data_IF_552379283369
#
_entry.id   IF_552379283369
#
_cell.length_a   1.000
_cell.length_b   1.000
_cell.length_c   1.000
_cell.angle_alpha   90.00
_cell.angle_beta   90.00
_cell.angle_gamma   90.00
#
_symmetry.space_group_name_H-M   'P 1'
#
loop_
_entity.id
_entity.type
_entity.pdbx_description
1 polymer ?
#
# COMPACT_ATOMS: atom_id res chain seq x y z
N UNK A 1 -16.03 11.38 -9.46
CA UNK A 1 -15.01 11.01 -10.06
C UNK A 1 -15.37 9.51 -10.40
N UNK A 2 -15.23 8.34 -11.14
CA UNK A 2 -15.36 7.33 -11.33
C UNK A 2 -14.21 6.94 -11.96
N UNK A 3 -13.34 5.84 -11.15
CA UNK A 3 -12.24 5.45 -11.34
C UNK A 3 -12.67 4.08 -12.12
N UNK A 4 -11.95 4.00 -12.83
CA UNK A 4 -12.29 2.70 -13.52
C UNK A 4 -11.91 1.40 -13.44
N UNK A 5 -11.93 0.45 -12.89
CA UNK A 5 -11.09 -0.85 -12.22
C UNK A 5 -10.64 -1.79 -13.21
N UNK A 6 -9.09 -1.53 -13.03
CA UNK A 6 -7.86 -1.98 -14.05
C UNK A 6 -7.44 -3.51 -12.91
N UNK A 7 -7.80 -4.53 -13.93
CA UNK A 7 -6.88 -6.07 -13.30
C UNK A 7 -5.46 -6.10 -14.07
N UNK A 8 -4.48 -6.21 -13.28
CA UNK A 8 -3.40 -6.90 -13.10
C UNK A 8 -3.51 -8.19 -13.64
N UNK A 9 -2.66 -8.91 -14.56
CA UNK A 9 -1.96 -9.72 -14.89
C UNK A 9 -0.71 -9.92 -14.49
N UNK A 10 -0.84 -11.07 -13.81
CA UNK A 10 0.91 -11.60 -13.63
C UNK A 10 1.67 -11.32 -15.27
N UNK A 11 2.92 -11.15 -14.97
CA UNK A 11 3.70 -11.26 -15.99
C UNK A 11 3.92 -12.40 -16.93
N UNK A 12 3.08 -13.67 -16.34
CA UNK A 12 3.41 -14.74 -17.01
C UNK A 12 1.82 -15.20 -17.63
N UNK A 13 0.65 -14.05 -17.73
CA UNK A 13 -0.06 -14.49 -18.29
C UNK A 13 -0.57 -13.74 -19.36
N UNK A 14 -0.88 -14.71 -20.06
CA UNK A 14 -1.53 -13.66 -21.62
C UNK A 14 -3.14 -13.94 -21.78
N UNK A 15 -3.29 -12.84 -22.93
CA UNK A 15 -4.32 -12.37 -22.67
C UNK A 15 -4.41 -13.35 -24.67
N UNK A 16 -5.22 -14.29 -24.85
CA UNK A 16 -5.20 -14.91 -26.24
C UNK A 16 -6.89 -14.37 -26.62
N UNK A 17 -6.99 -13.24 -28.10
CA UNK A 17 -8.03 -13.45 -28.44
C UNK A 17 -7.75 -14.97 -30.13
N UNK A 18 -8.62 -15.58 -29.70
CA UNK A 18 -9.33 -16.58 -30.83
C UNK A 18 -10.48 -15.95 -32.16
N UNK A 19 -9.95 -16.38 -33.50
CA UNK A 19 -11.16 -16.28 -34.67
C UNK A 19 -10.82 -17.59 -35.14
N UNK A 20 -11.71 -18.56 -34.97
CA UNK A 20 -11.41 -20.14 -35.23
C UNK A 20 -11.86 -20.14 -36.94
N UNK A 21 -12.73 -19.63 -37.45
CA UNK A 21 -13.08 -19.27 -38.62
C UNK A 21 -12.57 -18.52 -39.77
N UNK A 22 -11.68 -17.74 -39.24
CA UNK A 22 -10.83 -16.61 -39.83
C UNK A 22 -9.39 -17.28 -40.70
N UNK A 23 -9.62 -17.67 -41.75
CA UNK A 23 -8.34 -17.95 -42.64
C UNK A 23 -7.87 -17.07 -43.17
N UNK A 24 -6.40 -16.60 -43.55
CA UNK A 24 -5.84 -15.83 -43.42
C UNK A 24 -4.95 -16.22 -44.61
N UNK A 25 -4.23 -15.91 -45.32
CA UNK A 25 -3.71 -15.76 -46.94
C UNK A 25 -2.17 -15.31 -46.29
N UNK A 26 -0.79 -15.41 -46.74
CA UNK A 26 0.19 -15.05 -45.89
C UNK A 26 0.56 -13.56 -46.36
N UNK A 27 0.28 -13.16 -47.47
CA UNK A 27 0.20 -11.88 -47.18
C UNK A 27 -0.48 -11.13 -46.41
N UNK A 28 -1.81 -11.74 -45.77
CA UNK A 28 -2.87 -11.08 -44.86
C UNK A 28 -2.32 -11.29 -43.19
N UNK A 29 -1.68 -12.31 -43.17
CA UNK A 29 -1.18 -12.42 -42.38
C UNK A 29 0.09 -11.75 -41.58
N UNK A 30 0.96 -11.61 -42.91
CA UNK A 30 2.04 -10.50 -42.71
C UNK A 30 1.52 -8.76 -42.31
N UNK A 31 0.32 -8.36 -42.88
CA UNK A 31 -0.63 -6.88 -42.48
C UNK A 31 -0.52 -6.95 -41.27
N UNK A 32 -1.17 -8.32 -40.89
CA UNK A 32 -1.80 -8.50 -39.77
C UNK A 32 -0.76 -8.18 -38.58
N UNK A 33 0.49 -9.10 -38.65
CA UNK A 33 1.63 -9.38 -37.88
C UNK A 33 1.94 -7.93 -37.66
N UNK A 34 2.00 -6.92 -38.79
CA UNK A 34 2.47 -5.86 -38.40
C UNK A 34 1.92 -4.86 -38.09
N UNK A 35 0.02 -4.99 -38.29
CA UNK A 35 -0.84 -4.24 -36.97
C UNK A 35 -0.18 -4.44 -35.92
N UNK A 36 -0.45 -5.87 -35.54
CA UNK A 36 -0.20 -6.07 -34.12
C UNK A 36 1.15 -5.77 -33.09
N UNK A 37 2.37 -5.89 -34.48
CA UNK A 37 3.24 -5.15 -33.65
C UNK A 37 3.08 -4.04 -33.32
N UNK A 38 2.32 -3.12 -33.81
CA UNK A 38 2.24 -1.62 -33.59
C UNK A 38 1.34 -1.21 -32.38
N UNK A 39 0.79 -2.02 -31.90
CA UNK A 39 -0.64 -2.21 -30.24
C UNK A 39 0.58 -2.21 -29.44
N UNK A 40 0.65 -1.00 -28.99
CA UNK A 40 1.32 -0.42 -27.51
C UNK A 40 0.12 -0.78 -26.77
N UNK A 41 -1.08 -0.87 -26.79
CA UNK A 41 -1.82 -1.01 -25.70
C UNK A 41 -3.48 -1.24 -26.04
N UNK A 42 -3.60 -1.83 -25.20
CA UNK A 42 -5.13 -2.60 -25.59
C UNK A 42 -6.39 -1.80 -24.79
N UNK A 43 -7.25 -1.19 -25.39
CA UNK A 43 -8.50 -0.56 -25.06
C UNK A 43 -7.65 0.85 -24.71
N UNK A 44 -7.83 1.13 -23.23
CA UNK A 44 -6.95 2.73 -22.89
C UNK A 44 -6.00 2.31 -23.36
N UNK A 45 -5.58 3.62 -23.38
CA UNK A 45 -3.86 4.06 -23.43
C UNK A 45 -2.81 3.91 -21.76
N UNK A 46 -3.57 3.96 -21.02
CA UNK A 46 -3.02 3.32 -19.39
C UNK A 46 -2.98 1.55 -19.44
N UNK A 47 -3.32 0.91 -20.91
CA UNK A 47 -3.36 -0.20 -20.56
C UNK A 47 -2.45 -0.86 -21.43
N UNK A 48 -1.19 -0.90 -21.30
CA UNK A 48 -0.12 -1.02 -21.78
C UNK A 48 0.33 -2.37 -22.26
N UNK A 49 0.18 -2.98 -23.35
CA UNK A 49 0.27 -4.36 -23.85
C UNK A 49 1.72 -4.68 -25.20
N UNK A 50 2.23 -5.90 -24.87
CA UNK A 50 2.71 -6.46 -26.37
C UNK A 50 2.11 -7.38 -26.93
N UNK A 51 1.88 -7.22 -28.06
CA UNK A 51 1.00 -8.39 -29.01
C UNK A 51 1.88 -8.78 -29.87
N UNK A 52 1.72 -9.95 -30.32
CA UNK A 52 2.15 -10.78 -31.26
C UNK A 52 0.55 -11.50 -31.86
N UNK A 53 1.28 -11.74 -33.02
CA UNK A 53 0.29 -12.93 -33.53
C UNK A 53 0.88 -14.50 -33.36
N UNK A 54 -0.25 -15.59 -33.06
CA UNK A 54 0.28 -16.69 -32.60
C UNK A 54 0.32 -17.61 -34.29
N UNK A 55 1.54 -18.56 -34.02
CA UNK A 55 1.70 -19.74 -34.81
C UNK A 55 0.08 -20.89 -35.07
N UNK A 56 0.13 -21.05 -35.77
CA UNK A 56 -0.96 -21.91 -36.24
C UNK A 56 -0.84 -23.76 -34.82
N UNK A 57 0.26 -23.78 -34.33
CA UNK A 57 0.52 -24.52 -33.08
C UNK A 57 0.11 -24.00 -32.30
N UNK A 58 0.58 -22.75 -31.61
CA UNK A 58 0.10 -22.14 -30.57
C UNK A 58 -1.57 -21.40 -30.34
N UNK A 59 -1.85 -21.39 -31.53
CA UNK A 59 -3.45 -20.88 -31.45
C UNK A 59 -4.03 -22.47 -31.20
N UNK A 60 -3.97 -23.20 -31.66
CA UNK A 60 -4.37 -24.58 -31.23
C UNK A 60 -3.97 -25.06 -29.90
N UNK A 61 -3.08 -24.72 -29.27
CA UNK A 61 -3.49 -25.18 -28.09
C UNK A 61 -4.16 -23.92 -27.10
N UNK A 62 -4.07 -22.78 -27.74
CA UNK A 62 -5.11 -21.68 -26.69
C UNK A 62 -5.82 -22.08 -27.32
N UNK A 63 -6.32 -22.61 -28.03
CA UNK A 63 -7.56 -23.47 -27.59
C UNK A 63 -8.35 -24.16 -27.21
N UNK A 64 -7.73 -24.95 -27.22
CA UNK A 64 -7.97 -26.07 -26.24
C UNK A 64 -8.45 -25.47 -24.43
N UNK A 65 -7.80 -24.26 -24.49
CA UNK A 65 -7.83 -23.57 -22.84
C UNK A 65 -8.93 -22.02 -22.71
N UNK A 66 -9.58 -21.98 -23.64
CA UNK A 66 -10.23 -21.39 -23.54
C UNK A 66 -11.27 -20.84 -22.39
N UNK A 67 -11.45 -19.82 -22.34
CA UNK A 67 -12.47 -19.63 -20.80
C UNK A 67 -13.57 -17.98 -21.30
N UNK A 68 -13.45 -17.75 -22.28
CA UNK A 68 -14.47 -17.02 -22.70
C UNK A 68 -15.48 -17.17 -24.35
N UNK A 69 -16.12 -16.95 -24.44
CA UNK A 69 -16.91 -17.51 -25.64
C UNK A 69 -17.82 -16.72 -26.09
N UNK A 70 -18.61 -16.72 -27.57
CA UNK A 70 -19.40 -16.19 -27.86
C UNK A 70 -20.91 -16.48 -27.21
N UNK A 71 -21.27 -15.77 -26.97
CA UNK A 71 -22.93 -15.89 -25.86
C UNK A 71 -23.89 -16.07 -27.17
N UNK A 72 -24.21 -17.62 -27.35
CA UNK A 72 -25.19 -18.02 -28.01
C UNK A 72 -26.43 -18.01 -27.22
N UNK A 73 -27.49 -17.79 -27.80
CA UNK A 73 -28.71 -17.46 -27.57
C UNK A 73 -29.73 -17.70 -25.90
N UNK A 74 -28.93 -19.15 -25.80
CA UNK A 74 -29.30 -19.98 -24.69
C UNK A 74 -28.85 -20.31 -23.04
N UNK A 75 -27.29 -20.25 -22.92
CA UNK A 75 -26.88 -20.64 -21.69
C UNK A 75 -26.33 -19.81 -20.97
N UNK A 76 -26.92 -19.16 -20.35
CA UNK A 76 -26.76 -18.61 -18.83
C UNK A 76 -26.55 -19.52 -17.49
N UNK A 77 -25.24 -20.01 -17.73
CA UNK A 77 -24.93 -21.16 -16.57
C UNK A 77 -24.92 -19.98 -15.37
N UNK A 78 -25.34 -20.72 -14.47
CA UNK A 78 -25.13 -20.04 -12.57
C UNK A 78 -23.46 -19.72 -12.65
N UNK A 79 -22.28 -20.24 -13.00
CA UNK A 79 -21.48 -19.58 -12.58
C UNK A 79 -20.62 -18.80 -14.03
N UNK A 80 -21.36 -18.66 -14.77
CA UNK A 80 -20.49 -17.67 -16.13
C UNK A 80 -21.36 -15.79 -15.66
N UNK A 81 -20.90 -15.21 -15.91
CA UNK A 81 -21.16 -14.02 -16.41
C UNK A 81 -21.42 -13.30 -18.23
N UNK A 82 -22.39 -12.24 -18.16
CA UNK A 82 -22.17 -12.28 -19.46
C UNK A 82 -21.18 -10.90 -19.38
N UNK A 83 -20.12 -10.73 -20.80
CA UNK A 83 -19.10 -9.47 -21.02
C UNK A 83 -19.85 -8.83 -22.16
N UNK A 84 -19.85 -7.55 -22.46
CA UNK A 84 -20.04 -7.15 -23.60
C UNK A 84 -18.73 -6.36 -24.12
N UNK A 85 -18.88 -6.69 -25.66
CA UNK A 85 -17.49 -6.07 -26.21
C UNK A 85 -18.21 -5.19 -27.59
N UNK A 86 -17.69 -4.35 -27.59
CA UNK A 86 -17.83 -3.43 -28.53
C UNK A 86 -17.15 -3.84 -29.74
N UNK A 87 -17.59 -3.94 -30.97
CA UNK A 87 -17.19 -5.09 -32.26
C UNK A 87 -17.74 -3.86 -33.53
N UNK A 88 -16.51 -3.99 -34.67
CA UNK A 88 -17.29 -3.25 -35.83
C UNK A 88 -18.09 -4.43 -36.53
N UNK A 89 -19.11 -3.73 -36.74
CA UNK A 89 -20.16 -4.35 -37.79
C UNK A 89 -19.47 -4.99 -38.96
N UNK A 90 -19.87 -6.28 -39.48
CA UNK A 90 -19.94 -6.25 -40.98
C UNK A 90 -19.88 -5.19 -42.19
N UNK A 91 -19.14 -4.64 -42.65
CA UNK A 91 -19.55 -3.90 -43.96
C UNK A 91 -21.29 -3.99 -44.93
N UNK A 92 -21.55 -5.29 -44.64
CA UNK A 92 -22.28 -5.15 -45.48
C UNK A 92 -23.53 -5.73 -44.88
N UNK A 93 -23.74 -5.81 -43.55
CA UNK A 93 -24.79 -5.10 -42.94
C UNK A 93 -24.75 -3.74 -42.24
N UNK A 94 -23.82 -3.15 -42.75
CA UNK A 94 -23.60 -1.55 -42.69
C UNK A 94 -24.43 -0.61 -43.96
N UNK A 95 -24.34 -1.56 -45.24
CA UNK A 95 -24.49 -1.03 -46.29
C UNK A 95 -26.22 -1.15 -46.68
N UNK A 96 -26.50 -2.57 -45.69
CA UNK A 96 -28.35 -2.79 -45.42
C UNK A 96 -29.18 -1.93 -44.95
N UNK A 97 -28.45 -1.89 -44.17
CA UNK A 97 -30.08 -1.20 -42.45
C UNK A 97 -29.04 -0.58 -41.50
N UNK A 98 -27.74 -0.11 -41.43
CA UNK A 98 -27.26 0.67 -40.53
C UNK A 98 -28.17 2.13 -39.76
N UNK A 99 -28.58 1.87 -39.02
CA UNK A 99 -29.37 2.51 -37.76
C UNK A 99 -28.72 3.12 -36.83
N UNK A 100 -27.93 4.42 -36.61
CA UNK A 100 -27.30 4.90 -35.09
C UNK A 100 -28.29 4.42 -33.88
N UNK A 101 -27.83 3.97 -33.25
CA UNK A 101 -28.58 3.51 -31.75
C UNK A 101 -28.42 4.84 -30.83
N UNK A 102 -28.98 5.58 -31.24
CA UNK A 102 -28.97 6.82 -30.04
C UNK A 102 -30.10 6.94 -28.69
N UNK A 103 -29.12 6.63 -27.72
CA UNK A 103 -29.55 6.52 -26.69
C UNK A 103 -30.85 7.93 -26.40
N UNK A 104 -31.98 8.12 -25.88
CA UNK A 104 -32.53 8.93 -25.83
C UNK A 104 -32.85 8.99 -23.78
N UNK A 105 -32.08 9.88 -23.55
CA UNK A 105 -32.31 10.34 -22.61
C UNK A 105 -33.73 11.31 -22.32
N UNK A 106 -35.25 10.40 -21.97
CA UNK A 106 -36.19 10.64 -21.60
C UNK A 106 -35.91 11.99 -20.56
N UNK A 107 -35.08 13.33 -20.72
CA UNK A 107 -35.27 14.19 -20.27
C UNK A 107 -36.57 15.37 -20.76
N UNK A 108 -37.68 15.52 -19.66
CA UNK A 108 -38.81 16.56 -20.06
C UNK A 108 -38.39 17.70 -21.05
N UNK A 109 -38.47 17.78 -22.47
CA UNK A 109 -38.24 19.01 -23.33
C UNK A 109 -37.70 18.49 -24.16
N UNK A 110 -38.65 18.34 -25.05
CA UNK A 110 -38.87 18.85 -26.52
C UNK A 110 -37.28 19.23 -27.62
N UNK A 111 -36.93 17.62 -28.34
CA UNK A 111 -36.41 17.97 -29.67
C UNK A 111 -36.87 17.05 -29.99
N UNK A 112 -37.54 16.36 -31.31
CA UNK A 112 -37.56 15.00 -31.96
C UNK A 112 -35.81 15.46 -32.91
N UNK A 113 -35.13 15.28 -32.44
CA UNK A 113 -33.53 15.20 -33.85
C UNK A 113 -34.29 14.03 -34.64
N UNK A 114 -34.35 14.36 -35.79
CA UNK A 114 -34.04 13.17 -36.82
C UNK A 114 -32.79 12.59 -37.19
N UNK A 115 -32.17 11.64 -37.08
CA UNK A 115 -30.77 11.07 -36.74
C UNK A 115 -30.70 11.02 -38.44
N UNK A 116 -29.80 11.60 -38.65
CA UNK A 116 -29.03 11.41 -40.40
C UNK A 116 -28.60 9.92 -39.91
N UNK A 117 -28.82 9.31 -41.19
CA UNK A 117 -27.63 8.02 -40.69
C UNK A 117 -26.50 8.02 -41.52
N UNK A 118 -25.23 8.29 -40.92
CA UNK A 118 -24.11 8.71 -41.58
C UNK A 118 -24.12 7.83 -42.65
N UNK A 119 -22.96 8.08 -43.27
CA UNK A 119 -21.95 7.08 -44.38
C UNK A 119 -21.66 6.15 -43.86
N UNK A 120 -21.15 5.59 -44.10
CA UNK A 120 -20.15 4.52 -43.82
C UNK A 120 -18.41 4.38 -44.21
N UNK A 121 -17.82 5.16 -42.98
CA UNK A 121 -16.28 5.69 -43.37
C UNK A 121 -15.48 5.45 -42.50
N UNK A 122 -14.73 4.22 -42.79
CA UNK A 122 -14.13 3.41 -41.74
C UNK A 122 -12.74 4.47 -41.18
N UNK A 123 -12.05 5.71 -41.79
CA UNK A 123 -11.07 6.35 -41.35
C UNK A 123 -11.94 7.10 -40.38
N UNK A 124 -13.30 7.44 -40.59
CA UNK A 124 -13.54 7.67 -39.67
C UNK A 124 -14.17 7.09 -38.20
N UNK A 125 -14.28 6.02 -37.80
CA UNK A 125 -14.58 4.98 -37.54
C UNK A 125 -13.09 4.66 -36.32
N UNK A 126 -11.87 4.61 -37.04
CA UNK A 126 -10.82 4.51 -35.99
C UNK A 126 -10.28 5.63 -35.84
N UNK A 127 -10.43 6.89 -36.29
CA UNK A 127 -9.99 8.21 -35.91
C UNK A 127 -11.09 9.23 -34.91
N UNK A 128 -12.33 8.31 -34.77
CA UNK A 128 -13.52 9.71 -34.00
C UNK A 128 -12.71 9.01 -32.35
N UNK A 129 -13.22 9.96 -31.64
CA UNK A 129 -12.83 10.27 -30.40
C UNK A 129 -14.42 10.27 -29.77
N UNK A 130 -14.21 9.87 -28.28
CA UNK A 130 -15.54 9.94 -27.39
C UNK A 130 -16.26 11.84 -27.16
N UNK A 131 -15.63 12.53 -27.10
CA UNK A 131 -15.63 13.88 -27.51
C UNK A 131 -16.51 13.94 -28.69
N UNK A 132 -16.20 13.21 -29.99
CA UNK A 132 -17.37 13.50 -30.91
C UNK A 132 -18.47 13.00 -31.44
N UNK A 133 -18.35 11.77 -30.41
CA UNK A 133 -19.35 10.85 -29.99
C UNK A 133 -20.55 11.95 -29.70
N UNK A 134 -20.29 12.46 -28.09
CA UNK A 134 -20.99 13.18 -27.24
C UNK A 134 -21.35 14.64 -28.23
N UNK A 135 -20.42 14.92 -29.05
CA UNK A 135 -21.13 16.00 -29.52
C UNK A 135 -22.51 15.71 -30.96
N UNK A 136 -22.10 14.51 -31.23
CA UNK A 136 -22.99 14.34 -32.03
C UNK A 136 -24.06 13.52 -31.04
N UNK A 137 -24.32 13.57 -29.89
CA UNK A 137 -25.34 12.88 -29.01
C UNK A 137 -25.24 11.13 -29.04
N UNK A 138 -24.01 10.04 -30.36
CA UNK A 138 -24.67 9.18 -29.95
C UNK A 138 -23.64 8.71 -28.56
N UNK A 139 -24.24 6.95 -28.48
CA UNK A 139 -23.68 6.56 -27.88
C UNK A 139 -22.65 5.56 -27.97
N UNK A 140 -22.93 5.37 -29.43
CA UNK A 140 -21.85 4.43 -29.75
C UNK A 140 -21.34 4.33 -31.23
N UNK A 141 -19.87 4.21 -31.47
CA UNK A 141 -19.35 4.82 -32.88
C UNK A 141 -20.58 4.35 -34.06
N UNK A 142 -21.06 4.95 -35.19
CA UNK A 142 -21.60 4.23 -36.64
C UNK A 142 -21.02 3.15 -36.93
N UNK A 143 -21.57 2.10 -37.21
CA UNK A 143 -21.11 0.81 -37.89
C UNK A 143 -20.44 -0.50 -36.87
N UNK A 144 -20.78 -0.15 -35.63
CA UNK A 144 -20.72 -0.75 -34.04
C UNK A 144 -21.36 -1.82 -33.76
N UNK A 145 -21.25 -2.69 -33.26
CA UNK A 145 -22.51 -3.59 -32.13
C UNK A 145 -21.79 -4.37 -30.92
N UNK A 146 -22.98 -4.16 -30.34
CA UNK A 146 -22.64 -5.26 -28.66
C UNK A 146 -22.12 -6.14 -28.72
N UNK A 147 -21.15 -7.43 -28.89
CA UNK A 147 -21.35 -8.52 -28.55
C UNK A 147 -21.43 -9.28 -27.62
N UNK A 148 -22.22 -10.12 -26.98
CA UNK A 148 -22.18 -10.67 -26.11
C UNK A 148 -21.09 -11.77 -26.17
N UNK A 149 -20.52 -12.08 -24.99
CA UNK A 149 -19.86 -13.10 -24.27
C UNK A 149 -19.73 -13.64 -23.04
N UNK A 150 -19.97 -14.70 -22.69
CA UNK A 150 -19.91 -15.71 -21.71
C UNK A 150 -18.52 -16.13 -21.01
N UNK A 151 -18.10 -15.88 -19.75
CA UNK A 151 -16.73 -15.68 -19.10
C UNK A 151 -17.28 -16.32 -17.92
N UNK A 152 -16.00 -17.29 -17.57
CA UNK A 152 -16.28 -17.81 -15.93
C UNK A 152 -16.36 -16.53 -15.03
N UNK A 153 -17.34 -16.23 -13.53
CA UNK A 153 -17.08 -15.38 -12.55
C UNK A 153 -15.82 -15.07 -12.03
N UNK A 154 -15.70 -16.29 -12.00
CA UNK A 154 -13.89 -16.65 -11.44
C UNK A 154 -12.91 -16.49 -12.62
N UNK A 155 -12.60 -16.06 -14.18
CA UNK A 155 -12.00 -16.49 -14.71
C UNK A 155 -10.82 -15.12 -14.50
N UNK A 156 -10.90 -14.08 -13.42
CA UNK A 156 -10.12 -13.60 -12.77
C UNK A 156 -9.46 -13.34 -11.60
N UNK A 157 -10.46 -14.27 -10.72
CA UNK A 157 -10.08 -14.87 -9.10
C UNK A 157 -8.77 -15.40 -9.59
N UNK A 158 -8.12 -14.34 -8.85
CA UNK A 158 -6.29 -14.74 -8.83
C UNK A 158 -6.71 -16.32 -8.25
N UNK A 159 -6.28 -17.40 -9.03
CA UNK A 159 -6.33 -18.61 -8.18
C UNK A 159 -5.02 -18.00 -6.76
N UNK A 160 -5.11 -17.61 -6.15
CA UNK A 160 -3.91 -18.13 -5.19
C UNK A 160 -4.07 -19.58 -5.16
N UNK A 161 -2.87 -20.01 -5.70
CA UNK A 161 -2.34 -21.41 -6.14
C UNK A 161 -1.74 -21.49 -4.82
N UNK A 162 -3.26 -22.58 -4.44
CA UNK A 162 -2.17 -22.99 -2.79
C UNK A 162 -1.32 -23.54 -3.19
N UNK A 163 -0.36 -22.06 -2.67
CA UNK A 163 1.05 -22.62 -2.87
C UNK A 163 1.07 -23.86 -1.94
N UNK A 164 1.75 -25.22 -1.84
CA UNK A 164 1.84 -26.13 -1.80
C UNK A 164 1.76 -25.95 -0.10
N UNK A 165 1.32 -26.73 0.93
CA UNK A 165 1.38 -26.10 2.28
C UNK A 165 2.79 -25.65 2.98
N UNK A 166 3.05 -24.29 3.09
CA UNK A 166 4.02 -23.54 2.84
C UNK A 166 4.62 -24.31 4.24
N UNK A 167 5.91 -24.99 3.68
CA UNK A 167 7.02 -25.12 5.26
C UNK A 167 7.00 -23.12 5.12
N UNK A 168 6.85 -23.19 6.60
CA UNK A 168 6.48 -22.30 7.68
C UNK A 168 7.90 -21.38 7.05
N UNK A 169 6.44 -20.64 6.32
CA UNK A 169 6.83 -19.10 5.08
C UNK A 169 7.06 -18.08 6.22
N UNK A 170 8.70 -17.69 6.11
CA UNK A 170 8.68 -16.52 7.89
C UNK A 170 7.74 -15.65 7.17
N UNK A 171 6.87 -15.11 7.95
CA UNK A 171 5.66 -14.60 7.82
C UNK A 171 6.08 -12.98 7.83
N UNK A 172 5.82 -12.71 6.90
CA UNK A 172 6.12 -10.97 6.18
C UNK A 172 5.99 -10.14 7.58
N UNK A 173 6.96 -9.35 7.72
CA UNK A 173 7.85 -8.65 8.99
C UNK A 173 7.73 -7.04 8.83
N UNK A 174 7.17 -6.40 7.54
CA UNK A 174 7.07 -4.78 7.38
C UNK A 174 5.96 -4.70 5.82
N UNK A 175 5.41 -3.99 6.19
CA UNK A 175 4.45 -3.22 5.37
C UNK A 175 4.96 -2.01 5.42
N UNK A 176 4.89 -1.17 3.83
CA UNK A 176 5.02 0.62 4.04
C UNK A 176 4.03 0.80 3.03
N UNK A 177 3.86 2.14 3.56
CA UNK A 177 2.75 2.97 2.94
C UNK A 177 3.46 4.52 2.47
N UNK A 178 2.87 4.73 1.49
CA UNK A 178 3.04 6.44 1.12
C UNK A 178 1.55 7.10 1.30
N UNK A 179 2.05 8.04 1.68
CA UNK A 179 1.10 9.11 2.13
C UNK A 179 0.72 10.31 0.70
N UNK A 180 -0.59 10.25 0.58
CA UNK A 180 -0.87 10.69 -0.79
C UNK A 180 -2.27 11.76 -0.33
N UNK A 181 -1.79 12.36 0.31
CA UNK A 181 -2.65 13.88 0.42
C UNK A 181 -1.62 15.12 0.58
N UNK A 182 -2.95 16.19 -0.11
CA UNK A 182 -2.83 17.63 -0.20
C UNK A 182 -2.10 18.09 0.67
N UNK A 183 -1.75 17.86 2.02
CA UNK A 183 -1.70 18.58 3.11
C UNK A 183 -1.00 17.08 4.14
N UNK A 184 0.63 16.75 3.94
CA UNK A 184 0.97 15.96 4.67
C UNK A 184 1.59 17.02 6.29
N UNK A 185 1.41 15.66 6.97
CA UNK A 185 1.27 16.18 8.65
C UNK A 185 2.91 16.37 8.88
N UNK A 186 3.37 17.23 9.74
CA UNK A 186 4.22 17.45 10.18
C UNK A 186 4.94 16.65 10.72
N UNK A 187 6.27 16.42 10.86
CA UNK A 187 6.86 15.90 11.65
C UNK A 187 7.00 15.99 13.44
N UNK A 188 6.67 16.86 13.75
CA UNK A 188 6.39 16.98 15.04
C UNK A 188 5.05 16.19 15.57
N UNK A 189 4.29 15.53 14.64
CA UNK A 189 3.02 14.94 14.86
C UNK A 189 3.55 13.23 14.99
N UNK A 190 4.78 13.22 14.58
CA UNK A 190 4.97 11.63 14.45
C UNK A 190 4.55 10.48 15.13
N UNK A 191 4.37 10.66 16.42
CA UNK A 191 3.45 10.07 17.43
C UNK A 191 1.74 10.25 17.52
N UNK A 192 0.97 11.15 16.66
CA UNK A 192 -0.04 11.07 16.84
C UNK A 192 -0.53 10.42 15.40
N UNK A 193 0.21 10.51 14.61
CA UNK A 193 0.43 9.96 13.09
C UNK A 193 0.16 8.09 13.00
N UNK A 194 1.51 7.77 14.23
CA UNK A 194 1.26 6.31 14.12
C UNK A 194 0.44 5.57 15.15
N UNK A 195 -0.07 6.53 16.46
CA UNK A 195 -1.77 6.47 16.93
C UNK A 195 -2.75 5.81 15.95
N UNK A 196 -2.71 7.12 14.97
CA UNK A 196 -3.68 6.74 14.04
C UNK A 196 -3.73 5.48 13.71
N UNK A 197 -2.42 5.24 12.72
CA UNK A 197 -2.03 4.50 11.80
C UNK A 197 -2.61 3.06 12.92
N UNK A 198 -1.90 2.63 13.84
CA UNK A 198 -2.12 1.66 14.74
C UNK A 198 -3.52 1.34 14.75
N UNK A 199 -4.14 2.32 15.01
CA UNK A 199 -5.99 2.85 15.37
C UNK A 199 -6.67 1.97 14.19
N UNK A 200 -6.12 2.32 12.87
CA UNK A 200 -6.54 1.84 11.43
C UNK A 200 -6.29 0.65 11.58
N UNK A 201 -5.38 -0.15 11.54
CA UNK A 201 -4.51 -1.24 11.87
C UNK A 201 -5.54 -2.10 12.48
N UNK A 202 -6.13 -2.06 13.69
CA UNK A 202 -6.73 -2.99 14.83
C UNK A 202 -8.52 -3.17 13.66
N UNK A 203 -8.66 -1.11 13.49
CA UNK A 203 -9.78 -1.65 12.78
C UNK A 203 -10.25 -2.42 11.31
N UNK A 204 -9.05 -2.44 10.53
CA UNK A 204 -9.49 -2.91 9.50
C UNK A 204 -9.06 -4.95 10.22
N UNK A 205 -8.28 -4.70 10.51
CA UNK A 205 -8.34 -6.09 11.19
C UNK A 205 -9.89 -6.90 11.98
N UNK A 206 -10.37 -5.95 12.95
CA UNK A 206 -11.50 -6.44 13.15
C UNK A 206 -12.67 -6.61 12.31
N UNK A 207 -12.62 -5.54 11.04
CA UNK A 207 -13.47 -6.46 10.15
C UNK A 207 -12.72 -7.03 8.88
N UNK A 208 -11.81 -7.38 8.78
CA UNK A 208 -11.07 -8.81 8.23
C UNK A 208 -11.76 -9.77 9.18
N UNK A 209 -11.74 -9.87 10.31
CA UNK A 209 -12.15 -11.28 11.00
C UNK A 209 -14.06 -10.87 11.02
N UNK A 210 -14.70 -10.02 10.98
CA UNK A 210 -15.90 -10.15 10.86
C UNK A 210 -16.39 -10.78 9.93
N UNK A 211 -15.69 -10.70 8.76
CA UNK A 211 -16.04 -10.87 7.17
C UNK A 211 -15.38 -12.26 6.92
N UNK A 212 -14.35 -12.88 7.54
CA UNK A 212 -14.15 -14.13 7.74
C UNK A 212 -15.21 -14.87 8.52
N UNK A 213 -15.43 -14.55 9.83
CA UNK A 213 -16.45 -15.54 10.12
C UNK A 213 -17.94 -15.27 9.93
N UNK A 214 -18.09 -14.44 8.92
CA UNK A 214 -19.92 -14.27 8.39
C UNK A 214 -20.76 -13.59 10.07
N UNK A 215 -19.73 -12.92 10.69
CA UNK A 215 -20.61 -12.22 12.33
C UNK A 215 -19.99 -11.22 12.41
N UNK A 216 -20.99 -9.91 13.23
CA UNK A 216 -20.41 -8.87 13.83
C UNK A 216 -19.70 -9.27 15.46
N UNK A 217 -18.23 -8.53 15.64
CA UNK A 217 -17.72 -9.10 17.02
C UNK A 217 -18.15 -7.77 17.38
N UNK A 218 -18.20 -7.88 18.72
CA UNK A 218 -18.13 -7.21 19.58
C UNK A 218 -16.51 -6.83 19.97
N UNK A 219 -16.69 -5.39 20.66
CA UNK A 219 -15.15 -5.16 20.68
C UNK A 219 -14.16 -5.13 21.78
N UNK A 220 -15.09 -6.37 22.23
CA UNK A 220 -14.40 -7.00 23.86
C UNK A 220 -13.90 -8.33 23.44
N UNK A 221 -14.49 -9.37 21.97
CA UNK A 221 -14.24 -10.33 21.66
C UNK A 221 -12.70 -10.33 21.45
N UNK A 222 -11.84 -11.32 21.81
CA UNK A 222 -10.77 -11.70 21.54
C UNK A 222 -10.69 -12.01 20.33
N UNK A 223 -11.34 -12.67 19.49
CA UNK A 223 -11.14 -12.40 17.80
C UNK A 223 -11.07 -11.18 17.37
N UNK A 224 -11.06 -9.66 17.71
CA UNK A 224 -10.98 -8.20 17.26
C UNK A 224 -9.86 -7.94 17.84
N UNK A 225 -8.99 -8.43 18.20
CA UNK A 225 -7.73 -8.39 18.49
C UNK A 225 -6.61 -8.85 18.03
N UNK A 226 -5.76 -8.26 16.96
CA UNK A 226 -4.43 -8.77 17.04
C UNK A 226 -3.32 -8.75 17.48
N UNK A 227 -2.63 -9.64 18.09
CA UNK A 227 -1.61 -9.40 19.31
C UNK A 227 -0.32 -8.93 18.59
N UNK A 228 -0.46 -8.86 16.95
CA UNK A 228 0.88 -7.88 16.36
C UNK A 228 0.38 -6.58 16.09
N UNK A 229 -0.92 -6.20 16.14
CA UNK A 229 -0.97 -4.86 16.26
C UNK A 229 -0.94 -4.13 17.22
N UNK A 230 -1.70 -4.95 18.21
CA UNK A 230 -2.22 -4.68 19.75
C UNK A 230 -1.18 -4.29 20.75
N UNK A 231 -0.40 -5.29 20.70
CA UNK A 231 1.04 -5.69 20.92
C UNK A 231 0.06 -6.27 22.80
N UNK A 232 -1.03 -6.83 22.51
CA UNK A 232 -1.72 -7.65 23.47
C UNK A 232 -1.80 -8.99 23.40
N UNK A 233 -1.66 -9.83 24.70
CA UNK A 233 -2.50 -11.34 24.12
C UNK A 233 -3.83 -11.01 24.26
N UNK A 234 -4.38 -12.79 24.06
CA UNK A 234 -5.39 -12.72 24.18
C UNK A 234 -6.36 -11.77 25.01
N UNK A 235 -5.88 -12.30 26.04
CA UNK A 235 -6.29 -12.39 27.78
C UNK A 235 -6.54 -10.24 27.86
N UNK A 236 -5.54 -9.49 27.18
CA UNK A 236 -5.37 -8.02 26.67
C UNK A 236 -4.15 -7.61 27.75
N UNK A 237 -3.53 -8.71 28.41
CA UNK A 237 -2.16 -8.05 28.75
C UNK A 237 -1.24 -8.03 27.76
N UNK A 238 -0.32 -6.64 28.05
CA UNK A 238 1.02 -6.28 27.11
C UNK A 238 2.03 -7.32 27.14
N UNK A 239 2.12 -7.48 25.91
CA UNK A 239 3.15 -8.54 25.40
C UNK A 239 4.61 -7.96 26.31
N UNK A 240 6.01 -8.88 26.50
CA UNK A 240 7.17 -8.31 27.21
C UNK A 240 8.16 -7.87 26.21
N UNK A 241 7.72 -8.87 25.23
CA UNK A 241 9.12 -9.27 24.37
C UNK A 241 9.02 -7.78 22.86
N UNK A 242 8.50 -6.98 22.67
CA UNK A 242 8.59 -5.67 21.92
C UNK A 242 8.53 -6.30 20.67
N UNK A 243 8.30 -7.48 19.94
CA UNK A 243 8.32 -8.36 19.09
C UNK A 243 7.09 -8.04 18.24
N UNK A 244 6.08 -7.15 18.56
CA UNK A 244 5.24 -6.81 18.24
C UNK A 244 5.00 -5.31 17.14
N UNK A 245 3.86 -4.63 16.79
CA UNK A 245 4.40 -3.68 15.64
C UNK A 245 4.77 -2.51 16.28
N UNK A 246 5.60 -1.77 15.58
CA UNK A 246 6.28 -0.19 15.16
C UNK A 246 5.60 0.57 14.44
N UNK A 247 4.94 1.05 14.66
CA UNK A 247 4.41 2.46 13.63
C UNK A 247 5.13 3.89 13.69
N UNK A 248 5.94 3.79 12.35
CA UNK A 248 7.11 4.59 12.21
C UNK A 248 6.97 5.35 11.15
N UNK A 249 6.22 6.36 11.25
CA UNK A 249 6.17 7.50 10.18
C UNK A 249 7.37 8.04 9.87
N UNK A 250 7.81 8.41 8.92
CA UNK A 250 9.15 9.08 8.52
C UNK A 250 8.90 10.32 7.16
N UNK A 251 9.93 10.92 6.96
CA UNK A 251 10.14 11.96 6.41
C UNK A 251 11.52 11.74 5.49
N UNK A 252 11.15 11.41 3.96
CA UNK A 252 12.23 10.52 3.74
C UNK A 252 12.86 12.04 2.60
N UNK A 253 12.27 12.85 2.07
CA UNK A 253 12.39 14.06 1.64
C UNK A 253 13.16 14.82 2.19
N UNK A 254 12.77 14.92 3.06
CA UNK A 254 13.63 16.24 3.69
C UNK A 254 12.86 17.27 4.26
N UNK A 255 11.65 17.45 3.63
CA UNK A 255 11.11 18.80 3.68
C UNK A 255 10.30 18.59 4.88
N UNK A 256 10.46 18.49 6.13
CA UNK A 256 10.06 18.05 7.90
C UNK A 256 8.18 18.02 7.04
N UNK A 257 7.65 17.20 6.17
CA UNK A 257 6.72 16.79 6.66
C UNK A 257 6.70 14.93 7.03
N UNK A 258 5.82 14.47 6.99
CA UNK A 258 5.29 12.71 7.23
C UNK A 258 5.21 12.25 5.95
N UNK A 259 5.73 11.41 5.34
CA UNK A 259 5.82 11.39 3.82
C UNK A 259 5.46 9.60 3.25
N UNK A 260 5.88 8.70 4.28
CA UNK A 260 5.91 7.45 4.57
C UNK A 260 5.68 7.06 5.68
N UNK A 261 5.01 6.05 5.86
CA UNK A 261 4.82 4.90 7.11
C UNK A 261 4.80 3.72 6.82
N UNK A 262 6.35 3.20 7.45
CA UNK A 262 6.76 1.99 7.69
C UNK A 262 5.79 1.24 9.07
N UNK A 263 5.20 -0.16 8.77
CA UNK A 263 4.99 -0.57 9.75
C UNK A 263 5.59 -1.90 10.20
N UNK A 264 6.06 -2.61 11.16
CA UNK A 264 7.24 -3.75 11.32
C UNK A 264 7.20 -4.35 12.34
N UNK A 265 6.79 -5.65 12.25
CA UNK A 265 6.92 -6.40 13.43
C UNK A 265 7.83 -7.80 13.16
N UNK A 266 8.71 -8.24 14.43
CA UNK A 266 9.41 -9.15 14.25
C UNK A 266 8.34 -10.22 14.30
N UNK A 267 7.05 -10.62 14.89
CA UNK A 267 6.45 -11.77 15.48
C UNK A 267 5.97 -12.15 13.73
N UNK A 268 5.99 -11.04 12.75
CA UNK A 268 5.20 -10.78 11.35
C UNK A 268 3.53 -11.05 11.70
N UNK A 269 3.58 -10.76 9.99
CA UNK A 269 1.77 -10.36 9.76
C UNK A 269 1.56 -12.01 9.77
N UNK A 270 0.16 -12.43 10.23
CA UNK A 270 -0.79 -13.38 9.75
C UNK A 270 -1.48 -13.01 8.16
N UNK A 271 -2.24 -14.07 7.74
CA UNK A 271 -3.22 -13.80 6.75
C UNK A 271 -4.16 -12.88 7.11
N UNK A 272 -4.52 -12.46 8.35
CA UNK A 272 -5.44 -11.49 8.30
C UNK A 272 -4.67 -10.16 8.82
N UNK A 273 -4.02 -10.27 8.98
CA UNK A 273 -2.92 -8.90 9.53
C UNK A 273 -2.71 -8.73 7.95
N UNK A 274 -1.99 -9.41 7.50
CA UNK A 274 -1.73 -8.98 5.53
C UNK A 274 -3.11 -8.20 5.38
N UNK A 275 -4.25 -9.07 5.40
CA UNK A 275 -5.80 -8.52 4.58
C UNK A 275 -5.84 -7.00 5.34
N UNK A 276 -5.56 -7.10 6.79
CA UNK A 276 -6.09 -5.69 7.27
C UNK A 276 -5.05 -4.33 6.94
N UNK A 277 -3.58 -4.70 6.53
CA UNK A 277 -2.74 -3.59 6.20
C UNK A 277 -3.25 -3.38 4.61
N UNK A 278 -3.90 -4.64 3.68
CA UNK A 278 -4.04 -4.22 2.49
C UNK A 278 -5.27 -3.41 2.10
N UNK A 279 -5.97 -3.41 3.32
CA UNK A 279 -7.70 -2.64 3.50
C UNK A 279 -6.87 -0.94 3.94
N UNK A 280 -6.44 -1.01 4.47
CA UNK A 280 -6.34 0.70 5.33
C UNK A 280 -5.75 1.52 3.66
N UNK A 281 -6.99 2.35 3.82
CA UNK A 281 -6.65 3.31 2.75
C UNK A 281 -6.08 4.85 2.99
N UNK A 282 -6.62 5.21 4.73
CA UNK A 282 -6.56 6.15 5.02
C UNK A 282 -6.70 6.50 6.55
N UNK A 283 -5.96 7.48 7.35
CA UNK A 283 -5.51 7.68 8.53
C UNK A 283 -6.50 8.84 8.86
N UNK A 284 -7.89 8.71 9.72
CA UNK A 284 -9.04 9.50 9.57
C UNK A 284 -8.25 10.34 11.13
N UNK A 285 -7.99 11.96 11.06
CA UNK A 285 -8.24 12.84 11.69
C UNK A 285 -8.98 13.37 12.52
N UNK A 286 -9.06 13.76 13.75
CA UNK A 286 -10.10 14.12 14.23
C UNK A 286 -10.70 15.68 13.51
N UNK A 287 -9.99 16.25 13.24
CA UNK A 287 -9.67 17.49 12.54
C UNK A 287 -9.17 17.43 11.43
N UNK A 288 -9.15 18.47 10.18
CA UNK A 288 -8.78 18.22 9.16
C UNK A 288 -9.22 17.19 8.01
N UNK A 289 -8.65 17.46 7.11
CA UNK A 289 -8.65 15.90 5.92
C UNK A 289 -7.80 14.64 6.38
N UNK A 290 -8.54 13.42 6.31
CA UNK A 290 -7.86 12.52 6.72
C UNK A 290 -6.69 12.19 5.51
N UNK A 291 -5.50 11.87 6.00
CA UNK A 291 -4.07 10.87 5.21
C UNK A 291 -4.69 9.95 4.18
N UNK A 292 -4.57 10.13 3.18
CA UNK A 292 -4.97 8.84 2.53
C UNK A 292 -3.11 8.07 2.29
N UNK A 293 -3.52 6.95 2.11
CA UNK A 293 -2.08 5.81 2.07
C UNK A 293 -2.28 5.08 1.62
N UNK A 294 -1.38 4.94 0.21
CA UNK A 294 -0.61 3.97 -0.97
C UNK A 294 0.02 2.90 -0.46
N UNK A 295 -0.85 1.54 0.00
CA UNK A 295 0.36 0.40 0.32
C UNK A 295 1.42 0.45 -0.58
N UNK A 296 2.61 -0.01 -0.35
CA UNK A 296 3.63 0.29 -1.37
C UNK A 296 4.29 -1.26 -1.36
N UNK A 297 3.63 -2.16 -0.36
CA UNK A 297 4.27 -3.47 -0.45
C UNK A 297 4.25 -4.26 0.83
N UNK A 298 4.35 -5.58 1.11
CA UNK A 298 4.26 -5.90 2.52
C UNK A 298 5.63 -7.11 1.81
N UNK A 299 6.25 -7.16 2.59
CA UNK A 299 7.68 -8.26 2.48
C UNK A 299 8.40 -9.04 3.83
N UNK A 300 9.03 -9.44 3.31
CA UNK A 300 10.54 -9.83 4.35
C UNK A 300 11.42 -8.54 4.41
N UNK A 301 11.78 -8.24 6.03
CA UNK A 301 13.27 -7.64 6.40
C UNK A 301 13.96 -7.47 5.48
N UNK A 302 14.23 -6.40 4.27
CA UNK A 302 15.28 -6.15 3.58
C UNK A 302 15.62 -6.80 2.33
N UNK A 303 14.15 -7.27 1.88
CA UNK A 303 13.59 -7.66 0.18
C UNK A 303 12.74 -6.56 0.30
N UNK A 304 12.26 -6.19 -1.03
CA UNK A 304 11.72 -5.37 -1.75
C UNK A 304 11.39 -4.05 -1.63
N UNK A 305 11.14 -4.01 0.41
CA UNK A 305 10.55 -2.61 0.66
C UNK A 305 11.84 -2.17 2.02
N UNK A 306 12.39 -1.54 1.01
CA UNK A 306 13.85 -1.40 1.97
C UNK A 306 13.68 0.26 2.17
N UNK A 307 12.94 0.81 3.54
CA UNK A 307 12.95 2.32 4.13
C UNK A 307 14.25 2.34 4.33
N UNK A 308 15.03 3.56 4.22
CA UNK A 308 16.22 4.14 5.20
C UNK A 308 16.10 3.68 6.41
N UNK A 309 15.41 3.67 7.15
CA UNK A 309 15.17 3.55 8.74
C UNK A 309 15.49 1.90 9.04
N UNK A 310 15.32 0.91 7.94
CA UNK A 310 15.75 -0.70 7.86
C UNK A 310 16.70 -0.80 7.62
N UNK A 311 17.74 0.02 6.83
CA UNK A 311 19.07 -0.56 6.21
C UNK A 311 20.14 -0.75 7.48
N UNK A 312 21.13 -1.36 6.94
CA UNK A 312 22.45 -1.25 7.49
C UNK A 312 23.00 0.37 8.04
N UNK A 313 23.49 0.45 8.89
CA UNK A 313 24.65 1.61 9.51
C UNK A 313 25.12 1.11 10.86
N UNK A 314 26.60 1.90 10.28
CA UNK A 314 27.82 1.91 11.80
C UNK A 314 27.22 3.75 12.16
N UNK A 315 26.62 4.38 12.10
CA UNK A 315 26.15 5.52 12.43
C UNK A 315 24.32 6.00 12.36
N UNK A 316 23.85 6.34 13.45
CA UNK A 316 22.28 6.33 13.41
C UNK A 316 22.57 7.55 14.33
N UNK A 317 21.59 8.24 14.21
CA UNK A 317 21.35 9.73 14.69
C UNK A 317 19.71 9.54 14.51
N UNK A 318 19.95 10.84 15.72
CA UNK A 318 17.68 11.13 16.25
C UNK A 318 17.64 11.53 14.95
N UNK A 319 16.30 10.86 14.63
CA UNK A 319 15.25 11.72 13.45
C UNK A 319 14.16 12.28 14.59
N UNK A 320 14.09 11.40 15.63
CA UNK A 320 12.98 11.46 16.50
C UNK A 320 13.36 12.08 17.82
N UNK A 321 13.02 12.70 19.10
CA UNK A 321 13.52 12.62 20.23
C UNK A 321 13.61 11.12 21.12
N UNK A 322 14.48 10.77 21.61
CA UNK A 322 14.80 9.65 22.63
C UNK A 322 13.64 10.21 23.85
N UNK A 323 13.01 9.65 24.30
CA UNK A 323 12.48 9.79 25.92
C UNK A 323 12.84 9.09 26.80
N UNK A 324 13.17 8.78 27.93
CA UNK A 324 13.57 8.16 29.03
C UNK A 324 12.17 7.62 29.41
N UNK A 325 12.59 6.24 29.40
CA UNK A 325 11.56 4.72 30.06
C UNK A 325 11.13 5.15 31.44
N UNK A 326 12.15 5.61 32.07
CA UNK A 326 12.06 6.25 33.64
C UNK A 326 12.34 7.46 34.27
N UNK A 327 11.84 8.06 35.34
CA UNK A 327 12.23 8.99 35.45
C UNK A 327 13.57 8.74 36.89
N UNK A 328 14.51 10.10 36.95
CA UNK A 328 15.76 10.00 38.07
C UNK A 328 14.89 9.71 39.77
N UNK A 329 15.98 8.85 40.22
CA UNK A 329 15.50 7.99 41.40
C UNK A 329 17.04 9.12 41.72
N UNK A 330 16.42 9.81 43.35
CA UNK A 330 17.12 10.57 43.85
C UNK A 330 17.45 9.89 45.49
N UNK A 331 16.44 8.09 45.35
CA UNK A 331 16.84 7.88 47.29
C UNK A 331 16.82 6.32 46.71
N UNK A 332 17.02 5.80 47.53
CA UNK A 332 17.00 4.37 47.48
C UNK A 332 18.18 3.35 47.16
N UNK A 333 18.38 2.20 47.29
CA UNK A 333 19.69 1.67 46.22
C UNK A 333 19.94 1.60 44.79
N UNK A 334 19.13 1.69 44.06
CA UNK A 334 18.76 2.20 43.00
C UNK A 334 19.30 4.01 42.30
N UNK A 335 19.85 4.71 43.28
CA UNK A 335 19.94 6.06 43.09
C UNK A 335 20.82 6.16 41.90
N UNK A 336 19.75 7.17 41.22
CA UNK A 336 21.15 8.11 40.08
C UNK A 336 22.32 8.86 40.83
N UNK A 337 23.28 8.89 39.87
CA UNK A 337 24.49 9.97 40.34
C UNK A 337 23.59 11.53 40.73
N UNK A 338 24.75 12.01 41.68
CA UNK A 338 23.93 13.75 41.46
C UNK A 338 23.69 14.41 40.69
N UNK A 339 24.83 14.11 39.41
CA UNK A 339 25.16 14.12 38.47
C UNK A 339 23.67 14.60 37.54
N UNK A 340 23.17 13.49 37.49
CA UNK A 340 21.98 13.22 36.25
C UNK A 340 20.84 13.68 37.39
N UNK A 341 20.87 14.46 38.58
CA UNK A 341 19.88 14.74 39.01
C UNK A 341 19.41 16.60 38.96
N UNK A 342 18.32 16.88 38.74
CA UNK A 342 18.04 18.31 38.66
C UNK A 342 17.43 18.41 37.18
N UNK A 343 16.66 19.63 37.13
CA UNK A 343 16.32 20.05 35.76
C UNK A 343 17.16 20.34 34.53
N UNK A 344 18.64 21.14 35.02
CA UNK A 344 19.69 21.12 34.30
C UNK A 344 20.09 19.90 33.35
N UNK A 345 20.43 18.58 34.21
CA UNK A 345 20.81 17.51 33.42
C UNK A 345 19.65 16.37 33.09
N UNK A 346 18.85 17.28 32.84
CA UNK A 346 17.65 16.42 32.14
C UNK A 346 18.05 15.56 30.87
N UNK A 347 19.28 16.17 29.92
CA UNK A 347 20.05 15.49 28.67
C UNK A 347 20.94 14.36 29.23
N UNK A 348 21.46 14.88 30.48
CA UNK A 348 22.72 13.62 30.46
C UNK A 348 21.73 12.77 31.06
N UNK A 349 20.53 12.68 31.84
CA UNK A 349 19.79 11.35 32.27
C UNK A 349 19.10 11.37 31.42
N UNK A 350 18.73 11.73 30.21
CA UNK A 350 18.49 10.63 29.17
C UNK A 350 19.09 9.95 28.55
N UNK A 351 20.43 10.77 28.46
CA UNK A 351 21.96 9.76 27.47
C UNK A 351 22.15 8.30 28.41
N UNK A 352 21.99 8.51 29.65
CA UNK A 352 22.12 7.80 30.74
C UNK A 352 21.16 6.20 30.41
N UNK A 353 20.24 6.72 30.44
CA UNK A 353 18.42 5.70 30.10
C UNK A 353 18.61 5.29 28.64
N UNK A 354 19.21 6.15 27.76
CA UNK A 354 19.92 5.46 26.19
C UNK A 354 20.64 4.14 26.30
N UNK A 355 21.72 4.32 27.57
CA UNK A 355 22.68 3.72 27.40
C UNK A 355 22.35 2.54 28.25
N UNK A 356 21.54 2.42 28.97
CA UNK A 356 20.44 1.41 29.68
C UNK A 356 19.79 0.47 28.78
N UNK A 357 18.74 1.21 27.87
CA UNK A 357 18.10 1.19 26.60
C UNK A 357 18.71 -0.19 25.97
N UNK A 358 19.65 0.81 25.50
CA UNK A 358 21.19 -0.16 24.48
C UNK A 358 21.59 -1.46 24.98
N UNK A 359 22.28 -1.19 26.57
CA UNK A 359 22.41 -2.63 27.10
C UNK A 359 21.02 -3.51 27.23
N UNK A 360 20.19 -3.24 27.38
CA UNK A 360 18.67 -4.32 27.30
C UNK A 360 18.61 -4.92 26.23
N UNK A 361 18.58 -4.02 25.21
CA UNK A 361 18.78 -4.44 23.53
C UNK A 361 19.93 -5.27 23.10
N UNK A 362 20.75 -5.19 23.45
CA UNK A 362 21.82 -6.02 23.71
C UNK A 362 21.72 -7.60 24.23
N UNK A 363 20.98 -7.38 25.59
CA UNK A 363 20.61 -9.31 26.35
C UNK A 363 19.54 -9.61 25.56
N UNK A 364 18.57 -9.16 24.95
CA UNK A 364 17.60 -9.61 23.69
C UNK A 364 18.09 -10.11 22.61
N UNK A 365 19.30 -8.96 21.87
CA UNK A 365 19.54 -9.26 20.56
C UNK A 365 21.31 -9.35 21.11
N UNK A 366 21.67 -11.07 20.93
CA UNK A 366 23.27 -11.08 21.38
C UNK A 366 24.23 -10.50 20.30
N UNK A 367 23.60 -10.04 18.77
CA UNK A 367 24.12 -9.89 17.86
C UNK A 367 24.81 -8.09 17.48
N UNK A 368 24.11 -7.28 18.34
CA UNK A 368 23.83 -5.98 18.67
C UNK A 368 25.16 -6.19 19.50
N UNK A 369 26.45 -5.19 18.66
CA UNK A 369 27.86 -4.81 19.48
C UNK A 369 27.28 -3.88 20.18
N UNK A 370 28.33 -3.79 21.30
CA UNK A 370 28.74 -2.65 21.96
C UNK A 370 28.51 -1.42 21.21
N UNK A 371 28.17 0.16 21.66
CA UNK A 371 28.12 1.06 20.85
C UNK A 371 29.47 1.47 21.27
N UNK A 372 30.21 1.86 19.91
CA UNK A 372 31.43 2.75 20.28
C UNK A 372 31.36 4.14 21.38
N UNK A 373 30.25 5.05 20.72
CA UNK A 373 29.98 6.02 21.31
C UNK A 373 28.40 6.30 21.35
N UNK A 374 28.25 6.83 22.19
CA UNK A 374 26.55 7.32 22.29
C UNK A 374 27.03 9.09 22.21
N UNK A 375 26.24 10.11 21.84
CA UNK A 375 27.17 11.14 21.99
C UNK A 375 25.67 12.03 21.60
N UNK A 376 25.07 13.71 22.14
CA UNK A 376 24.99 14.22 21.94
C UNK A 376 24.92 14.43 19.99
N UNK A 377 23.80 14.72 19.69
CA UNK A 377 23.59 15.21 18.21
C UNK A 377 24.29 16.08 18.03
N UNK A 378 23.65 17.31 18.70
CA UNK A 378 24.27 18.73 19.13
C UNK A 378 24.15 19.39 19.59
N UNK A 379 24.85 20.46 20.44
CA UNK A 379 24.63 20.91 21.57
C UNK A 379 23.39 21.12 22.10
N UNK A 380 22.30 21.83 21.43
CA UNK A 380 20.87 21.61 21.80
C UNK A 380 19.90 20.67 21.24
N UNK A 381 20.66 19.33 21.47
CA UNK A 381 19.85 18.17 20.85
C UNK A 381 18.49 18.17 19.94
N UNK A 382 18.73 18.70 18.87
CA UNK A 382 17.80 19.27 17.58
C UNK A 382 18.04 17.72 16.53
N UNK A 383 16.84 17.51 16.77
CA UNK A 383 16.50 16.25 16.47
C UNK A 383 16.14 16.43 14.77
N UNK A 384 16.86 15.41 13.25
CA UNK A 384 16.33 15.27 12.30
C UNK A 384 16.57 16.69 11.36
N UNK A 385 16.62 16.35 10.30
CA UNK A 385 16.94 17.80 9.16
C UNK A 385 16.46 18.85 9.48
N UNK A 386 15.44 18.97 10.06
CA UNK A 386 15.04 20.34 10.39
C UNK A 386 15.11 21.22 11.66
N UNK A 387 16.20 20.10 12.27
CA UNK A 387 16.81 20.31 13.46
C UNK A 387 15.57 21.00 14.72
N UNK A 388 15.17 19.68 14.87
CA UNK A 388 13.32 19.95 15.81
C UNK A 388 14.10 19.81 17.50
N UNK A 389 13.53 20.92 18.16
CA UNK A 389 13.86 20.88 19.94
C UNK A 389 12.69 19.61 19.77
N UNK A 390 13.34 18.80 21.24
CA UNK A 390 12.68 17.87 21.99
C UNK A 390 11.02 18.14 22.16
N UNK A 391 10.79 19.87 22.66
CA UNK A 391 9.68 20.27 22.86
C UNK A 391 9.01 20.08 21.89
N UNK A 392 8.99 20.12 20.36
CA UNK A 392 8.37 20.77 19.49
C UNK A 392 7.74 19.08 19.23
N UNK A 393 7.86 18.26 19.80
CA UNK A 393 7.25 17.07 19.69
C UNK A 393 5.99 17.05 19.98
N UNK A 394 5.10 16.26 19.76
CA UNK A 394 3.99 15.40 20.48
C UNK A 394 4.47 14.56 20.84
N UNK A 395 4.65 14.39 22.43
CA UNK A 395 5.50 13.36 23.68
C UNK A 395 4.01 12.57 23.73
N UNK A 396 2.53 13.19 24.09
CA UNK A 396 1.52 12.83 24.60
C UNK A 396 0.83 11.50 23.75
N UNK A 397 0.78 10.31 24.29
CA UNK A 397 -0.44 9.55 23.64
C UNK A 397 -1.75 9.96 24.24
N UNK A 398 -3.39 9.59 23.52
CA UNK A 398 -4.40 10.26 23.63
C UNK A 398 -4.21 8.85 25.04
N UNK A 399 -3.43 8.21 25.25
CA UNK A 399 -3.64 7.40 26.83
C UNK A 399 -3.53 8.04 27.81
N UNK A 400 -4.83 7.29 28.86
CA UNK A 400 -4.81 8.29 30.22
C UNK A 400 -3.53 7.74 30.86
N UNK A 401 -2.90 8.86 31.45
CA UNK A 401 -1.83 9.00 32.21
C UNK A 401 -0.63 8.65 31.51
N UNK A 402 -0.59 8.93 30.12
CA UNK A 402 0.77 9.06 29.66
C UNK A 402 1.40 10.44 29.78
N UNK A 403 2.30 9.73 30.28
CA UNK A 403 3.34 10.86 30.89
C UNK A 403 4.81 11.41 30.22
N UNK A 404 4.81 10.66 28.80
CA UNK A 404 5.98 11.00 28.18
C UNK A 404 6.31 12.65 27.83
N UNK A 405 5.25 13.36 28.05
CA UNK A 405 5.86 14.82 27.69
C UNK A 405 6.58 15.72 28.90
N UNK A 406 6.52 15.04 30.16
CA UNK A 406 6.84 15.11 31.33
C UNK A 406 8.37 14.83 31.32
N UNK A 407 9.12 13.38 30.74
CA UNK A 407 9.98 12.98 30.40
C UNK A 407 11.10 13.54 30.18
N UNK A 408 12.49 13.14 30.60
CA UNK A 408 13.49 13.70 29.72
C UNK A 408 14.00 13.01 28.85
N UNK A 409 14.16 14.16 27.71
CA UNK A 409 14.02 13.92 26.52
C UNK A 409 15.47 14.26 26.04
N UNK A 410 16.12 13.75 24.65
CA UNK A 410 17.36 14.38 23.84
C UNK A 410 17.44 13.95 22.63
N UNK A 411 18.37 14.85 21.77
CA UNK A 411 18.77 13.80 20.58
C UNK A 411 20.56 13.54 20.48
N UNK A 412 20.54 12.18 19.47
CA UNK A 412 21.37 11.33 20.03
C UNK A 412 22.30 10.74 19.11
N UNK A 413 23.53 10.89 18.89
CA UNK A 413 24.29 10.40 17.50
C UNK A 413 24.67 9.04 18.28
N UNK A 414 24.75 7.64 17.80
CA UNK A 414 24.98 6.40 17.67
C UNK A 414 26.04 5.78 17.39
N UNK A 415 27.09 5.46 17.38
CA UNK A 415 27.95 5.04 16.65
C UNK A 415 28.43 3.74 17.10
N UNK A 416 28.17 2.43 16.48
CA UNK A 416 28.83 1.24 16.08
C UNK A 416 30.02 0.77 15.69
N UNK A 417 30.73 -0.27 15.88
CA UNK A 417 31.73 -0.76 15.65
C UNK A 417 31.77 -1.14 14.37
N UNK A 418 30.66 -1.88 13.98
CA UNK A 418 29.92 -2.73 12.42
C UNK A 418 28.44 -2.26 12.34
N UNK A 419 28.49 -2.81 11.16
CA UNK A 419 26.73 -2.22 10.74
C UNK A 419 25.83 -2.89 11.34
N UNK A 420 24.79 -2.24 12.09
CA UNK A 420 23.77 -2.69 13.24
C UNK A 420 22.27 -2.65 11.82
N UNK A 421 21.33 -3.26 11.92
CA UNK A 421 20.40 -3.69 10.92
C UNK A 421 19.13 -2.77 11.70
N UNK A 422 18.61 -2.18 10.97
CA UNK A 422 17.65 -1.02 12.02
C UNK A 422 16.34 -1.79 11.55
N UNK A 423 14.98 -1.17 12.37
CA UNK A 423 15.21 -0.43 12.76
C UNK A 423 15.99 0.01 13.92
N UNK A 424 16.22 0.46 14.52
CA UNK A 424 17.01 1.20 15.83
C UNK A 424 16.05 2.68 16.52
N UNK A 425 15.12 2.03 17.11
CA UNK A 425 13.87 2.17 17.62
C UNK A 425 13.96 2.12 19.55
N UNK A 426 14.57 3.51 20.52
CA UNK A 426 14.43 3.05 21.98
C UNK A 426 13.66 3.91 22.77
N UNK A 427 13.19 3.90 23.74
CA UNK A 427 12.95 4.27 25.03
C UNK A 427 11.40 4.40 24.80
N UNK A 428 10.36 5.50 25.60
CA UNK A 428 9.00 6.00 25.63
C UNK A 428 8.54 6.51 24.70
N UNK A 429 7.26 5.46 23.76
CA UNK A 429 6.48 5.71 23.10
C UNK A 429 7.41 4.86 21.82
N UNK A 430 8.09 4.33 21.77
CA UNK A 430 9.19 3.65 20.50
C UNK A 430 8.22 2.66 19.36
N UNK A 431 7.15 2.35 19.97
CA UNK A 431 6.39 1.35 19.22
C UNK A 431 5.47 2.92 18.01
N UNK A 432 5.81 4.18 18.48
CA UNK A 432 4.71 4.97 17.91
C UNK A 432 6.15 5.69 17.43
N UNK A 433 6.94 5.57 17.07
CA UNK A 433 8.29 6.30 16.03
C UNK A 433 9.01 7.46 17.04
N UNK A 434 8.87 7.16 18.58
CA UNK A 434 9.52 8.09 19.22
C UNK A 434 10.98 7.31 19.15
N UNK A 435 11.97 8.36 19.53
CA UNK A 435 13.40 7.68 19.91
C UNK A 435 13.81 6.48 18.60
N UNK A 436 13.08 7.17 17.26
CA UNK A 436 13.64 6.61 16.24
C UNK A 436 15.09 7.26 15.72
N UNK A 437 16.19 6.61 15.27
CA UNK A 437 17.41 6.63 14.87
C UNK A 437 17.19 6.27 13.21
N UNK A 438 17.79 7.13 12.52
CA UNK A 438 17.76 6.68 10.95
C UNK A 438 19.76 6.44 10.88
N UNK A 439 19.64 5.81 9.76
CA UNK A 439 21.39 6.21 9.15
C UNK A 439 22.19 7.64 9.02
N UNK A 440 22.72 7.75 9.01
CA UNK A 440 23.67 9.00 9.20
C UNK A 440 23.71 9.25 8.25
N UNK A 441 23.46 10.40 6.86
CA UNK A 441 24.18 10.62 5.63
C UNK A 441 25.37 11.37 5.60
N UNK A 442 26.51 10.83 5.34
CA UNK A 442 28.07 11.71 5.49
C UNK A 442 27.53 12.62 4.49
N UNK A 443 27.65 13.79 5.41
CA UNK A 443 27.87 14.95 4.58
C UNK A 443 28.91 15.26 3.70
N UNK A 444 28.59 15.32 2.39
CA UNK A 444 30.23 15.76 1.51
C UNK A 444 30.49 16.85 1.47
#
# INVERSE_FOLDING_TARGET
>A
MVFDAFVALEKSVEMVALWPDVFLEEGERAVLSRIVDCLGFLGRAESWSESRVLSDAEASDAAGRMNCYPAGRREAFAAMETVSLLCADPMEAFENEYTPKISHSEGRGKAKLTAETPLYDPDWHLSMETLELHEQRWSDPPGSQWVHYLRRKDCFAVEFRRRSPLRERERPKVARFAFDSPVLPLVEETLKVAELARRTAMGCFRRAEEERFCTTLSGGDPLTRSEVFSGKNELGEPLSEHVHAFYLPTDEDGDGRLDHLTIIAEMGFGASEVRALDRMRSLKREQGEPIHLLLLGVSQRGRDVSPRVLGPSRCWVSATPFIATRYPKSRGQKRDRPELLGLDNQRAFARQVLLEELARWRERCPEIPEPLSVEPLNADHRCGAHRLRPIQFKRFRQKRSDDGGRRAAGAFRIVFPEEVQGPVCLGHSAHFGMGLFVPEIPTK
#
